data_IF_764140635579
#
_entry.id   IF_764140635579
#
_cell.length_a   1.000
_cell.length_b   1.000
_cell.length_c   1.000
_cell.angle_alpha   90.00
_cell.angle_beta   90.00
_cell.angle_gamma   90.00
#
_symmetry.space_group_name_H-M   'P 1'
#
loop_
_entity.id
_entity.type
_entity.pdbx_description
1 polymer ?
#
# COMPACT_ATOMS: atom_id res chain seq x y z
N UNK A 1 0.22 18.18 57.29
CA UNK A 1 -0.23 17.08 56.81
C UNK A 1 -1.08 17.76 55.53
N UNK A 2 -0.32 16.99 54.39
CA UNK A 2 -1.33 17.32 52.87
C UNK A 2 -1.33 16.06 51.79
N UNK A 3 -2.77 15.75 52.06
CA UNK A 3 -2.75 14.24 51.01
C UNK A 3 -2.25 14.61 49.96
N UNK A 4 -1.57 13.81 49.05
CA UNK A 4 -1.27 13.69 47.97
C UNK A 4 -2.83 13.19 47.31
N UNK A 5 -2.88 14.25 46.02
CA UNK A 5 -4.05 13.57 44.77
C UNK A 5 -3.16 12.01 43.96
N UNK A 6 -3.87 11.64 43.56
CA UNK A 6 -3.32 10.58 42.96
C UNK A 6 -3.87 10.90 41.53
N UNK A 7 -2.69 10.36 40.64
CA UNK A 7 -3.09 10.43 39.05
C UNK A 7 -4.21 9.32 38.69
N UNK A 8 -5.28 9.66 37.74
CA UNK A 8 -5.56 8.53 37.31
C UNK A 8 -5.04 8.26 36.93
N UNK A 9 -5.08 6.56 36.61
CA UNK A 9 -4.81 5.71 35.73
C UNK A 9 -5.86 5.21 34.53
N UNK A 10 -5.16 5.94 33.48
CA UNK A 10 -6.15 5.69 32.18
C UNK A 10 -5.53 4.27 31.81
N UNK A 11 -6.50 2.58 32.20
CA UNK A 11 -6.63 1.86 31.78
C UNK A 11 -6.78 1.80 30.02
N UNK A 12 -6.05 1.35 28.98
CA UNK A 12 -7.03 1.19 27.60
C UNK A 12 -7.74 0.00 27.37
N UNK A 13 -8.87 0.26 27.98
CA UNK A 13 -9.96 -0.77 27.37
C UNK A 13 -9.94 -1.04 25.89
N UNK A 14 -9.61 -2.45 25.23
CA UNK A 14 -10.13 -3.13 24.12
C UNK A 14 -11.37 -2.67 23.41
N UNK A 15 -10.89 -1.62 22.78
CA UNK A 15 -11.86 -1.47 22.09
C UNK A 15 -11.87 -0.89 20.82
N UNK A 16 -11.36 -1.45 19.45
CA UNK A 16 -11.64 -0.84 18.70
C UNK A 16 -12.70 -0.44 17.96
N UNK A 17 -12.76 0.99 17.27
CA UNK A 17 -14.03 1.62 16.84
C UNK A 17 -15.30 0.28 16.06
N UNK A 18 -15.87 0.04 17.06
CA UNK A 18 -17.23 -0.59 16.28
C UNK A 18 -17.82 0.41 15.61
N UNK A 19 -17.47 0.03 14.61
CA UNK A 19 -19.28 0.78 13.33
C UNK A 19 -19.98 -0.30 13.65
N UNK A 20 -21.08 0.16 13.23
CA UNK A 20 -22.50 -0.07 13.42
C UNK A 20 -22.61 -1.24 12.99
N UNK A 21 -22.94 -2.93 13.30
CA UNK A 21 -22.83 -4.10 13.51
C UNK A 21 -21.65 -4.91 12.22
N UNK A 22 -20.44 -4.30 11.99
CA UNK A 22 -19.76 -4.82 11.52
C UNK A 22 -18.58 -6.01 11.61
N UNK A 23 -18.47 -7.13 11.91
CA UNK A 23 -17.48 -8.05 12.22
C UNK A 23 -16.89 -8.55 11.16
N UNK A 24 -15.60 -8.66 11.13
CA UNK A 24 -14.72 -8.87 10.09
C UNK A 24 -13.93 -9.65 10.91
N UNK A 25 -13.91 -11.16 10.89
CA UNK A 25 -13.19 -12.12 11.52
C UNK A 25 -11.91 -12.46 10.96
N UNK A 26 -10.93 -12.86 11.45
CA UNK A 26 -9.94 -13.63 10.70
C UNK A 26 -9.96 -14.86 10.43
N UNK A 27 -9.73 -15.78 9.23
CA UNK A 27 -9.70 -17.13 8.92
C UNK A 27 -8.59 -17.62 9.31
N UNK A 28 -8.29 -18.67 10.42
CA UNK A 28 -7.41 -19.22 10.24
C UNK A 28 -7.29 -20.19 9.31
N UNK A 29 -5.79 -20.74 8.72
CA UNK A 29 -5.18 -21.37 7.98
C UNK A 29 -4.56 -22.90 8.56
N UNK A 30 -4.95 -24.24 7.72
CA UNK A 30 -4.44 -25.28 8.18
C UNK A 30 -2.54 -25.10 7.55
N UNK A 31 -2.15 -26.17 8.93
CA UNK A 31 -0.55 -26.38 9.47
C UNK A 31 0.06 -27.27 8.02
N UNK A 32 0.69 -27.10 7.58
CA UNK A 32 1.33 -28.29 6.22
C UNK A 32 3.12 -28.16 6.71
N UNK A 33 3.99 -29.09 6.26
CA UNK A 33 5.07 -29.97 6.96
C UNK A 33 6.10 -29.41 6.16
N UNK A 34 7.70 -29.09 6.92
CA UNK A 34 8.86 -29.08 6.95
C UNK A 34 9.52 -30.16 5.94
N UNK A 35 9.93 -30.07 4.83
CA UNK A 35 10.61 -30.74 3.61
C UNK A 35 11.95 -30.19 3.74
N UNK A 36 12.96 -31.36 3.98
CA UNK A 36 14.28 -31.26 3.92
C UNK A 36 15.26 -30.10 2.67
N UNK A 37 16.66 -29.93 2.56
CA UNK A 37 17.24 -28.47 2.02
C UNK A 37 18.34 -29.64 1.19
N UNK A 38 18.13 -30.17 0.27
CA UNK A 38 19.78 -30.55 -0.05
C UNK A 38 20.47 -29.43 -0.94
N UNK A 39 21.82 -29.66 -0.13
CA UNK A 39 23.10 -28.81 -0.23
C UNK A 39 24.35 -29.06 -2.12
N UNK A 40 24.54 -28.40 -2.56
CA UNK A 40 25.29 -28.60 -3.17
C UNK A 40 26.46 -27.96 -3.42
N UNK A 41 27.44 -28.11 -3.86
CA UNK A 41 29.02 -27.27 -3.06
C UNK A 41 29.67 -26.57 -4.64
N UNK A 42 30.25 -25.87 -4.24
CA UNK A 42 30.58 -24.75 -5.43
C UNK A 42 31.62 -25.16 -6.38
N UNK A 43 31.68 -24.86 -7.99
CA UNK A 43 33.24 -24.48 -8.60
C UNK A 43 33.69 -23.45 -8.56
N UNK A 44 34.72 -23.80 -8.46
CA UNK A 44 35.68 -22.56 -8.72
C UNK A 44 35.96 -21.85 -10.20
N UNK A 45 35.18 -21.04 -10.38
CA UNK A 45 35.95 -20.28 -12.29
C UNK A 45 36.65 -19.10 -11.93
N UNK A 46 37.25 -18.45 -12.09
CA UNK A 46 38.01 -16.94 -11.98
C UNK A 46 37.38 -16.74 -13.57
N UNK A 47 36.48 -15.35 -13.47
CA UNK A 47 36.15 -14.52 -14.76
C UNK A 47 36.73 -13.55 -14.66
N UNK A 48 36.94 -12.17 -15.79
CA UNK A 48 37.29 -11.13 -15.75
C UNK A 48 36.43 -10.03 -15.62
N UNK A 49 37.16 -8.94 -14.55
CA UNK A 49 36.02 -8.13 -14.15
C UNK A 49 36.15 -7.11 -15.64
N UNK A 50 35.00 -7.33 -16.52
CA UNK A 50 34.08 -6.21 -17.12
C UNK A 50 33.24 -5.88 -16.20
N UNK A 51 33.50 -4.32 -16.33
CA UNK A 51 32.52 -3.52 -15.10
C UNK A 51 31.55 -3.09 -16.21
N UNK A 52 30.64 -4.17 -16.52
CA UNK A 52 29.33 -4.11 -16.94
C UNK A 52 28.20 -3.04 -15.77
N UNK A 53 27.86 -2.37 -16.14
CA UNK A 53 26.82 -1.63 -15.10
C UNK A 53 25.52 -2.71 -15.37
N UNK A 54 25.59 -3.44 -14.05
CA UNK A 54 24.66 -4.29 -13.33
C UNK A 54 23.26 -3.40 -13.59
N UNK A 55 22.46 -3.47 -13.92
CA UNK A 55 21.20 -2.70 -13.80
C UNK A 55 20.52 -3.30 -12.24
N UNK A 56 20.29 -2.51 -11.40
CA UNK A 56 19.50 -2.62 -9.93
C UNK A 56 18.19 -3.49 -10.40
N UNK A 57 17.92 -4.64 -9.68
CA UNK A 57 16.48 -5.01 -9.71
C UNK A 57 15.47 -4.29 -8.89
N UNK A 58 14.80 -4.15 -9.20
CA UNK A 58 13.53 -3.83 -7.74
C UNK A 58 12.31 -4.70 -8.15
N UNK A 59 12.42 -5.33 -7.24
CA UNK A 59 10.91 -6.28 -6.66
C UNK A 59 9.43 -4.96 -6.62
N UNK A 60 8.36 -5.35 -7.11
CA UNK A 60 7.23 -4.92 -7.10
C UNK A 60 6.51 -5.70 -5.87
N UNK A 61 6.46 -5.21 -4.42
CA UNK A 61 5.65 -5.99 -3.10
C UNK A 61 4.60 -5.66 -2.92
N UNK A 62 3.91 -6.17 -4.01
CA UNK A 62 1.89 -6.19 -4.46
C UNK A 62 1.28 -7.48 -5.21
N UNK A 63 0.32 -7.90 -4.55
CA UNK A 63 -0.52 -8.89 -5.16
C UNK A 63 -1.13 -8.33 -6.23
N UNK A 64 -1.59 -6.97 -6.48
CA UNK A 64 -2.76 -6.32 -7.29
C UNK A 64 -2.54 -6.14 -8.33
N UNK A 65 -2.85 -6.02 -9.37
CA UNK A 65 -2.24 -5.79 -10.61
C UNK A 65 -2.30 -4.35 -11.19
N UNK A 66 -3.13 -3.99 -10.57
CA UNK A 66 -3.46 -2.36 -10.94
C UNK A 66 -2.64 -1.85 -10.50
N UNK A 67 -2.42 -1.96 -9.09
CA UNK A 67 -0.87 -1.26 -8.32
C UNK A 67 0.40 -1.22 -8.78
N UNK A 68 0.84 -2.38 -9.40
CA UNK A 68 1.86 -2.37 -9.67
C UNK A 68 1.89 -2.07 -11.32
N UNK A 69 0.99 -1.99 -12.47
CA UNK A 69 0.82 -1.00 -13.45
C UNK A 69 1.02 -0.21 -12.65
N UNK A 70 0.70 0.76 -11.98
CA UNK A 70 1.00 2.16 -12.02
C UNK A 70 1.90 2.64 -11.24
N UNK A 71 2.52 1.87 -10.27
CA UNK A 71 3.97 1.78 -9.94
C UNK A 71 5.22 1.86 -11.18
N UNK A 72 4.58 0.75 -11.85
CA UNK A 72 5.52 0.77 -13.01
C UNK A 72 5.68 1.52 -13.87
N UNK A 73 4.83 2.05 -14.15
CA UNK A 73 4.42 3.63 -15.26
C UNK A 73 4.91 4.98 -14.56
N UNK A 74 4.84 4.71 -13.26
CA UNK A 74 5.52 5.93 -12.24
C UNK A 74 7.16 5.81 -12.86
N UNK A 75 7.94 4.51 -12.73
CA UNK A 75 9.26 4.21 -12.40
C UNK A 75 9.47 4.72 -13.94
N UNK A 76 8.67 4.88 -14.92
CA UNK A 76 9.00 5.49 -16.46
C UNK A 76 10.47 4.86 -16.74
N UNK A 77 11.38 5.63 -17.43
CA UNK A 77 12.39 4.82 -18.63
C UNK A 77 13.75 4.92 -17.40
N UNK A 78 13.65 4.47 -16.18
CA UNK A 78 14.89 4.53 -15.22
C UNK A 78 15.49 3.32 -15.64
N UNK A 79 16.94 3.34 -15.51
CA UNK A 79 17.35 2.22 -15.96
C UNK A 79 17.91 1.11 -14.91
N UNK A 80 16.73 0.63 -14.60
CA UNK A 80 16.52 -0.53 -13.69
C UNK A 80 15.92 -1.86 -14.32
N UNK A 81 16.00 -2.81 -13.91
CA UNK A 81 14.91 -3.76 -13.72
C UNK A 81 13.55 -4.06 -13.27
N UNK A 82 12.69 -4.43 -13.53
CA UNK A 82 11.48 -4.51 -12.81
C UNK A 82 10.81 -5.58 -12.57
N UNK A 83 10.48 -5.81 -11.59
CA UNK A 83 9.94 -8.04 -11.27
C UNK A 83 8.89 -7.61 -10.67
N UNK A 84 7.66 -8.33 -10.84
CA UNK A 84 6.78 -8.04 -9.81
C UNK A 84 7.52 -9.20 -8.55
N UNK A 85 6.54 -9.20 -7.28
CA UNK A 85 6.80 -10.31 -6.05
C UNK A 85 6.55 -11.66 -7.04
N UNK A 86 7.28 -12.58 -5.83
CA UNK A 86 6.93 -14.39 -6.37
C UNK A 86 5.74 -14.44 -6.19
N UNK A 87 4.74 -15.79 -6.75
CA UNK A 87 3.49 -15.80 -6.88
C UNK A 87 3.06 -16.51 -5.20
N UNK A 88 3.88 -17.68 -5.01
CA UNK A 88 4.02 -17.92 -3.77
C UNK A 88 4.32 -16.97 -2.47
N UNK A 89 4.70 -15.79 -2.32
CA UNK A 89 4.96 -14.93 -1.45
C UNK A 89 3.59 -14.17 -1.42
N UNK A 90 3.29 -14.36 -0.19
CA UNK A 90 1.90 -13.99 0.89
C UNK A 90 2.32 -13.33 2.41
N UNK A 91 1.80 -12.21 2.42
CA UNK A 91 2.45 -11.34 3.45
C UNK A 91 1.07 -10.65 3.85
N UNK A 92 1.31 -11.32 5.12
CA UNK A 92 -0.13 -10.73 6.04
C UNK A 92 0.40 -9.70 6.43
N UNK A 93 -0.80 -8.52 6.31
CA UNK A 93 -1.12 -7.36 6.35
C UNK A 93 -1.30 -7.25 7.95
N UNK A 94 -0.52 -7.27 8.70
CA UNK A 94 -1.26 -7.02 10.28
C UNK A 94 -0.70 -5.57 11.23
N UNK A 95 -0.15 -4.73 10.28
CA UNK A 95 0.35 -3.68 10.62
C UNK A 95 -1.52 -2.67 11.28
N UNK A 96 -1.12 -1.74 12.34
CA UNK A 96 -2.17 -0.82 12.32
C UNK A 96 -2.17 0.38 11.72
N UNK A 97 -1.45 0.63 10.70
CA UNK A 97 -1.06 1.49 9.72
C UNK A 97 -0.91 1.53 8.37
N UNK A 98 -1.08 1.81 7.07
CA UNK A 98 -0.91 1.99 5.91
C UNK A 98 0.92 1.61 5.70
N UNK A 99 1.83 2.24 6.65
CA UNK A 99 3.37 2.49 6.09
C UNK A 99 3.59 1.17 7.12
N UNK A 100 3.12 0.58 8.54
CA UNK A 100 3.60 -0.79 9.11
C UNK A 100 3.22 -2.15 7.70
N UNK A 101 2.09 -1.62 7.21
CA UNK A 101 1.70 -2.83 5.91
C UNK A 101 2.95 -3.07 4.83
N UNK A 102 3.28 -1.71 4.22
CA UNK A 102 4.02 -1.45 3.03
C UNK A 102 5.59 -2.01 3.81
N UNK A 103 5.79 -1.54 4.66
CA UNK A 103 6.84 -2.34 5.56
C UNK A 103 7.19 -3.58 5.71
N UNK A 104 6.04 -4.33 5.98
CA UNK A 104 5.87 -5.53 6.23
C UNK A 104 6.00 -6.59 4.80
N UNK A 105 5.61 -5.79 3.70
CA UNK A 105 5.07 -6.34 2.20
C UNK A 105 6.41 -6.51 1.84
N UNK A 106 7.47 -4.78 1.82
CA UNK A 106 8.60 -4.49 1.51
C UNK A 106 9.83 -5.67 1.97
N UNK A 107 9.98 -5.91 3.49
CA UNK A 107 10.63 -6.14 4.09
C UNK A 107 11.09 -8.13 3.25
N UNK A 108 9.28 -8.73 3.33
CA UNK A 108 8.91 -10.32 2.98
C UNK A 108 9.35 -10.27 1.57
N UNK A 109 9.22 -9.18 0.65
CA UNK A 109 9.78 -9.87 -0.38
C UNK A 109 11.41 -9.31 -0.57
N UNK A 110 11.97 -8.31 -0.74
CA UNK A 110 13.41 -8.20 -0.33
C UNK A 110 14.19 -9.38 0.01
N UNK A 111 13.99 -9.60 1.34
CA UNK A 111 14.32 -11.29 2.37
C UNK A 111 14.42 -12.28 1.12
N UNK A 112 13.12 -12.53 0.37
CA UNK A 112 12.96 -13.53 -0.78
C UNK A 112 13.71 -13.73 -1.55
N UNK A 113 13.21 -12.38 -2.33
CA UNK A 113 14.29 -12.07 -3.34
C UNK A 113 15.68 -12.05 -3.57
N UNK A 114 16.24 -11.46 -2.63
CA UNK A 114 17.61 -10.82 -2.56
C UNK A 114 17.69 -9.68 -3.35
N UNK A 115 16.51 -9.08 -3.41
CA UNK A 115 16.63 -7.66 -4.46
C UNK A 115 16.35 -5.94 -3.58
N UNK A 116 16.55 -5.11 -4.60
CA UNK A 116 16.01 -4.04 -3.93
C UNK A 116 13.91 -4.05 -3.50
N UNK A 117 13.28 -4.21 -3.12
CA UNK A 117 11.77 -4.02 -3.44
C UNK A 117 11.02 -2.56 -2.82
N UNK A 118 10.14 -2.57 -3.57
CA UNK A 118 9.35 -1.40 -3.39
C UNK A 118 7.71 -1.53 -3.08
N UNK A 119 7.08 -1.74 -1.67
CA UNK A 119 5.98 -2.12 -1.53
C UNK A 119 5.01 -0.55 -1.43
N UNK A 120 3.51 -0.92 -1.71
CA UNK A 120 2.47 0.39 -1.54
C UNK A 120 1.90 -0.90 -0.60
N UNK A 121 0.96 0.63 0.31
CA UNK A 121 0.19 0.18 0.69
C UNK A 121 -0.91 0.94 1.06
N UNK A 122 -2.68 1.01 0.72
CA UNK A 122 -3.50 2.19 0.47
C UNK A 122 -4.65 1.49 0.92
N UNK A 123 -5.32 2.65 1.54
CA UNK A 123 -7.06 2.73 1.54
C UNK A 123 -7.65 4.25 1.25
N UNK A 124 -9.10 4.47 1.14
CA UNK A 124 -9.69 5.28 1.17
C UNK A 124 -10.05 5.37 2.85
N UNK A 125 -10.02 6.61 3.12
CA UNK A 125 -10.60 7.36 4.37
C UNK A 125 -11.85 8.56 4.24
N UNK A 126 -12.53 8.06 5.12
CA UNK A 126 -14.23 9.10 4.87
C UNK A 126 -14.06 9.29 6.09
N UNK A 127 -14.40 11.03 6.50
CA UNK A 127 -13.80 11.63 7.71
C UNK A 127 -15.22 11.08 8.12
N UNK A 128 -16.61 11.04 7.55
CA UNK A 128 -18.36 11.01 8.30
C UNK A 128 -18.04 9.40 9.22
N UNK A 129 -17.01 8.80 8.28
CA UNK A 129 -17.09 7.05 9.18
C UNK A 129 -15.75 7.14 10.23
N UNK A 130 -15.26 8.32 10.31
CA UNK A 130 -14.51 8.53 11.35
C UNK A 130 -13.27 7.75 10.63
N UNK A 131 -12.83 7.91 9.53
CA UNK A 131 -11.27 7.46 8.65
C UNK A 131 -11.64 5.69 8.12
N UNK A 132 -12.51 5.21 8.42
CA UNK A 132 -13.06 4.23 7.77
C UNK A 132 -13.90 4.44 6.29
N UNK A 133 -13.51 3.35 5.30
CA UNK A 133 -12.78 1.54 5.77
C UNK A 133 -11.57 1.74 6.49
N UNK A 134 -10.58 2.65 5.63
CA UNK A 134 -9.29 3.08 6.09
C UNK A 134 -8.52 1.53 5.72
N UNK A 135 -7.63 0.67 6.09
CA UNK A 135 -6.76 -0.40 6.23
C UNK A 135 -7.53 -1.54 5.48
N UNK A 136 -8.94 -1.08 5.75
CA UNK A 136 -9.86 -2.44 5.16
C UNK A 136 -10.16 -2.15 4.05
N UNK A 137 -10.11 -1.41 3.10
CA UNK A 137 -10.73 -0.55 2.22
C UNK A 137 -10.95 -2.09 0.84
N UNK A 138 -9.66 -2.98 0.73
CA UNK A 138 -9.77 -4.18 -0.06
C UNK A 138 -10.86 -4.99 0.00
N UNK A 139 -10.88 -5.02 1.49
CA UNK A 139 -11.61 -6.68 2.70
C UNK A 139 -12.60 -5.92 2.63
N UNK A 140 -13.22 -4.82 2.38
CA UNK A 140 -14.48 -4.15 2.55
C UNK A 140 -15.78 -5.15 2.36
N UNK A 141 -15.57 -5.67 1.14
CA UNK A 141 -16.62 -6.45 0.66
C UNK A 141 -15.71 -7.36 -0.77
N UNK A 142 -16.13 -8.30 -1.00
CA UNK A 142 -15.56 -9.17 -1.96
C UNK A 142 -15.57 -8.57 -3.17
N UNK A 143 -16.77 -8.10 -4.09
CA UNK A 143 -17.00 -7.29 -5.07
C UNK A 143 -16.79 -5.83 -4.98
N UNK A 144 -16.50 -5.22 -5.88
CA UNK A 144 -16.31 -3.95 -6.21
C UNK A 144 -17.78 -3.11 -6.01
N UNK A 145 -19.25 -4.02 -6.44
CA UNK A 145 -20.31 -3.43 -6.44
C UNK A 145 -20.48 -3.38 -5.05
N UNK A 146 -20.41 -4.86 -4.12
CA UNK A 146 -20.92 -4.33 -2.60
C UNK A 146 -19.84 -3.39 -2.00
N UNK A 147 -18.47 -3.01 -2.46
CA UNK A 147 -17.90 -2.08 -1.63
C UNK A 147 -18.35 -0.98 -1.92
N UNK A 148 -19.34 -0.38 -3.16
CA UNK A 148 -19.68 0.79 -3.66
C UNK A 148 -21.10 0.83 -2.45
N UNK A 149 -21.62 -0.30 -2.62
CA UNK A 149 -23.04 -0.60 -2.00
C UNK A 149 -23.04 -0.04 -0.85
N UNK A 150 -21.97 -0.51 0.24
CA UNK A 150 -21.69 -0.36 1.91
C UNK A 150 -21.31 0.94 1.63
N UNK A 151 -20.52 1.59 1.38
CA UNK A 151 -20.41 3.03 1.33
C UNK A 151 -21.24 3.65 1.37
N UNK A 152 -21.95 4.09 0.21
CA UNK A 152 -23.41 4.47 0.31
C UNK A 152 -24.47 4.42 1.20
N UNK A 153 -24.26 3.21 1.26
CA UNK A 153 -25.45 2.77 2.68
C UNK A 153 -24.39 3.29 4.17
N UNK A 154 -23.54 3.40 4.54
CA UNK A 154 -22.93 3.33 5.59
C UNK A 154 -23.44 5.37 5.28
N UNK A 155 -23.25 5.91 4.52
CA UNK A 155 -23.21 7.75 4.54
C UNK A 155 -24.83 8.13 4.05
N UNK A 156 -25.85 6.94 4.21
CA UNK A 156 -27.10 7.75 3.74
C UNK A 156 -27.69 8.55 4.83
N UNK A 157 -28.48 9.60 3.96
CA UNK A 157 -28.52 11.24 4.82
C UNK A 157 -27.47 11.58 5.39
N UNK A 158 -26.53 11.66 5.59
CA UNK A 158 -25.09 12.37 5.66
C UNK A 158 -24.64 12.99 4.69
N UNK A 159 -24.71 14.86 4.78
CA UNK A 159 -24.26 15.70 4.10
C UNK A 159 -22.93 15.75 4.28
N UNK A 160 -22.05 15.31 5.21
CA UNK A 160 -20.70 15.41 5.11
C UNK A 160 -19.76 14.36 4.49
N UNK A 161 -19.45 14.03 2.91
CA UNK A 161 -18.52 13.19 2.33
C UNK A 161 -17.16 13.36 1.92
N UNK A 162 -16.50 14.13 2.78
CA UNK A 162 -15.08 14.72 2.74
C UNK A 162 -14.30 13.19 2.76
N UNK A 163 -13.70 13.26 2.05
CA UNK A 163 -13.00 11.47 1.91
C UNK A 163 -11.70 12.07 1.65
N UNK A 164 -10.45 10.54 1.60
CA UNK A 164 -9.00 11.12 1.19
C UNK A 164 -8.49 9.25 0.54
N UNK A 165 -8.10 9.22 -0.64
CA UNK A 165 -7.18 8.37 -1.13
C UNK A 165 -5.94 8.79 -0.14
N UNK A 166 -5.59 7.51 0.78
CA UNK A 166 -4.18 7.38 1.39
C UNK A 166 -3.26 6.42 0.47
N UNK A 167 -1.77 6.72 0.33
CA UNK A 167 -1.06 5.44 0.40
C UNK A 167 0.20 5.83 0.44
N UNK A 168 1.24 4.67 1.20
CA UNK A 168 2.08 4.59 1.75
C UNK A 168 3.09 3.91 0.59
N UNK A 169 4.26 4.27 0.49
CA UNK A 169 5.58 3.54 0.09
C UNK A 169 6.57 3.12 1.02
N UNK A 170 7.39 2.05 0.71
CA UNK A 170 8.61 1.72 1.46
C UNK A 170 9.27 0.89 0.74
N UNK A 171 10.45 1.78 0.26
CA UNK A 171 11.46 1.00 -0.03
C UNK A 171 13.31 -0.22 0.91
N UNK A 172 12.88 -0.99 0.72
CA UNK A 172 13.86 -1.22 1.20
C UNK A 172 15.08 -2.42 0.59
N UNK A 173 16.19 -2.16 1.35
CA UNK A 173 17.51 -3.10 0.71
C UNK A 173 17.50 -4.39 0.47
N UNK A 174 18.26 -4.93 -0.19
CA UNK A 174 17.80 -6.37 -0.66
C UNK A 174 18.33 -7.33 0.34
N UNK A 175 18.59 -6.75 1.93
CA UNK A 175 18.58 -7.29 3.03
C UNK A 175 17.66 -7.05 3.93
N UNK A 176 16.65 -6.78 3.50
CA UNK A 176 15.30 -6.38 4.08
C UNK A 176 15.91 -5.06 5.00
N UNK A 177 16.01 -4.03 4.93
CA UNK A 177 16.30 -2.79 5.98
C UNK A 177 15.53 -2.12 5.28
N UNK A 178 14.62 -1.14 5.55
CA UNK A 178 13.57 -0.08 5.43
C UNK A 178 14.63 0.85 5.03
N UNK A 179 14.91 1.80 3.87
CA UNK A 179 15.58 2.65 3.37
C UNK A 179 14.91 3.92 3.81
N UNK A 180 13.80 3.79 2.69
CA UNK A 180 13.15 5.55 2.19
C UNK A 180 11.31 4.75 2.53
N UNK A 181 11.26 5.74 2.84
CA UNK A 181 9.57 5.79 3.12
C UNK A 181 8.77 6.87 2.83
N UNK A 182 7.91 6.91 2.29
CA UNK A 182 6.79 8.61 1.98
C UNK A 182 5.47 8.06 2.02
N UNK A 183 4.45 9.36 2.06
CA UNK A 183 3.18 9.17 2.28
C UNK A 183 2.82 10.10 1.17
N UNK A 184 1.38 9.73 0.43
CA UNK A 184 0.47 10.73 -0.23
C UNK A 184 -0.54 10.41 -0.52
N UNK A 185 -1.85 11.84 -0.48
CA UNK A 185 -2.48 11.65 0.20
C UNK A 185 -3.69 12.85 -0.92
N UNK A 186 -4.76 12.13 -1.74
CA UNK A 186 -5.28 12.71 -2.61
C UNK A 186 -7.02 12.40 -1.68
N UNK A 187 -6.82 13.97 -1.61
CA UNK A 187 -8.78 14.76 -0.93
C UNK A 187 -9.43 14.75 -2.06
N UNK A 188 -10.79 14.45 -1.38
CA UNK A 188 -11.77 14.48 -2.60
C UNK A 188 -12.59 14.12 -1.66
N UNK A 189 -14.11 13.41 -2.33
CA UNK A 189 -15.54 13.55 -2.07
C UNK A 189 -16.39 12.35 -2.54
N UNK A 190 -17.08 11.74 -1.85
CA UNK A 190 -17.53 10.76 -2.39
C UNK A 190 -18.93 11.42 -2.99
N UNK A 191 -19.26 10.59 -3.88
CA UNK A 191 -20.44 11.36 -4.81
C UNK A 191 -21.74 10.33 -4.61
N UNK A 192 -22.66 10.44 -4.44
CA UNK A 192 -23.75 9.70 -4.21
C UNK A 192 -24.94 8.69 -5.28
N UNK A 193 -23.59 8.22 -6.25
CA UNK A 193 -23.86 7.36 -6.93
C UNK A 193 -22.46 7.33 -7.99
N UNK A 194 -21.64 6.18 -8.44
CA UNK A 194 -20.84 5.90 -9.25
C UNK A 194 -20.74 7.10 -10.39
N UNK A 195 -19.88 7.84 -10.47
CA UNK A 195 -19.74 8.88 -11.91
C UNK A 195 -19.95 7.91 -13.32
N UNK A 196 -19.56 6.77 -13.31
CA UNK A 196 -19.70 5.54 -14.08
C UNK A 196 -19.89 3.92 -13.93
N UNK A 197 -20.52 3.35 -14.76
CA UNK A 197 -20.80 2.06 -14.42
C UNK A 197 -19.45 0.99 -14.56
N UNK A 198 -19.43 -0.44 -13.87
CA UNK A 198 -18.41 -1.00 -13.45
C UNK A 198 -17.13 -1.09 -12.98
N UNK A 199 -16.95 0.18 -12.42
CA UNK A 199 -16.24 1.08 -11.96
C UNK A 199 -15.54 0.23 -10.21
N UNK A 200 -14.80 0.51 -9.67
CA UNK A 200 -14.33 0.31 -8.26
C UNK A 200 -14.78 1.78 -7.65
N UNK A 201 -14.51 1.72 -6.15
CA UNK A 201 -14.62 2.79 -4.86
C UNK A 201 -13.81 3.61 -5.93
N UNK A 202 -12.83 3.57 -6.66
CA UNK A 202 -12.49 5.13 -6.94
C UNK A 202 -13.41 5.67 -8.20
N UNK A 203 -14.52 4.98 -8.40
CA UNK A 203 -15.47 5.88 -9.25
C UNK A 203 -16.45 6.70 -8.68
N UNK A 204 -16.49 6.35 -7.20
CA UNK A 204 -17.40 7.29 -5.96
C UNK A 204 -16.54 8.21 -5.97
N UNK A 205 -15.27 8.52 -5.53
CA UNK A 205 -14.65 9.35 -5.29
C UNK A 205 -14.44 10.82 -6.75
N UNK A 206 -14.83 11.81 -6.03
CA UNK A 206 -14.83 13.35 -7.20
C UNK A 206 -13.59 13.92 -6.79
N UNK A 207 -12.93 13.97 -7.77
CA UNK A 207 -11.47 14.60 -7.18
C UNK A 207 -11.90 16.38 -7.57
N UNK A 208 -12.29 17.27 -6.60
CA UNK A 208 -12.32 18.28 -7.42
C UNK A 208 -11.50 19.11 -8.32
N UNK A 209 -9.77 19.37 -7.96
CA UNK A 209 -8.75 19.82 -8.76
C UNK A 209 -8.86 19.11 -10.36
N UNK A 210 -9.51 17.87 -10.44
CA UNK A 210 -9.62 17.17 -11.56
C UNK A 210 -10.76 17.46 -12.73
N UNK A 211 -11.78 17.82 -11.84
CA UNK A 211 -12.81 17.83 -12.48
C UNK A 211 -13.73 16.50 -13.16
N UNK A 212 -12.88 15.14 -12.14
CA UNK A 212 -13.75 14.40 -12.54
C UNK A 212 -13.46 13.21 -11.13
N UNK A 213 -14.24 12.31 -11.50
CA UNK A 213 -14.02 10.76 -10.82
C UNK A 213 -12.38 10.20 -10.48
N UNK A 214 -11.86 10.03 -9.34
CA UNK A 214 -10.58 8.89 -9.54
C UNK A 214 -10.20 8.00 -10.95
N UNK A 215 -11.46 7.55 -10.54
CA UNK A 215 -11.02 6.11 -11.72
C UNK A 215 -11.02 6.98 -13.08
N UNK A 216 -11.36 8.11 -13.45
CA UNK A 216 -11.47 8.70 -14.91
C UNK A 216 -9.77 9.78 -14.95
N UNK A 217 -9.12 9.81 -13.50
CA UNK A 217 -7.82 9.97 -13.88
C UNK A 217 -7.08 9.62 -14.76
N UNK A 218 -6.54 10.13 -15.84
CA UNK A 218 -5.58 9.36 -17.03
C UNK A 218 -3.91 9.03 -16.12
N UNK A 219 -3.03 8.41 -16.44
CA UNK A 219 -1.81 8.47 -16.46
C UNK A 219 -1.20 9.47 -15.83
N UNK A 220 -1.25 10.95 -16.14
CA UNK A 220 -0.64 12.12 -16.04
C UNK A 220 -1.15 12.49 -15.02
N UNK A 221 -2.87 12.49 -14.74
CA UNK A 221 -3.72 12.95 -13.67
C UNK A 221 -2.93 12.18 -12.37
N UNK A 222 -3.14 11.01 -12.38
CA UNK A 222 -2.89 10.08 -11.49
C UNK A 222 -1.70 10.12 -10.92
N UNK A 223 -0.23 10.28 -11.39
CA UNK A 223 0.95 10.84 -10.95
C UNK A 223 1.18 11.97 -10.88
N UNK A 224 0.65 12.94 -10.87
CA UNK A 224 0.63 14.46 -10.39
C UNK A 224 -0.42 14.30 -8.75
N UNK A 225 -2.21 13.73 -8.82
CA UNK A 225 -2.97 14.17 -8.01
C UNK A 225 -3.50 12.79 -7.47
N UNK A 226 -3.18 11.91 -7.68
CA UNK A 226 -3.88 10.28 -7.14
C UNK A 226 -2.68 10.51 -5.83
N UNK A 227 -2.92 9.28 -4.63
CA UNK A 227 -2.42 8.91 -3.75
C UNK A 227 -1.31 8.74 -4.00
N UNK A 228 -0.71 7.41 -4.46
CA UNK A 228 0.35 6.62 -4.98
C UNK A 228 1.43 7.53 -6.10
N UNK A 229 0.88 8.23 -6.64
CA UNK A 229 1.92 9.31 -7.47
C UNK A 229 2.51 10.39 -6.77
N UNK A 230 1.78 11.14 -5.51
CA UNK A 230 2.00 11.94 -4.35
C UNK A 230 2.80 11.21 -3.84
N UNK A 231 2.62 10.18 -2.74
CA UNK A 231 3.79 9.19 -2.50
C UNK A 231 5.23 8.69 -3.38
N UNK A 232 4.82 8.91 -4.41
CA UNK A 232 6.12 8.21 -5.67
C UNK A 232 6.75 9.77 -5.86
N UNK A 233 6.39 10.26 -5.81
CA UNK A 233 7.06 11.63 -6.39
C UNK A 233 7.62 12.42 -5.20
N UNK A 234 7.36 12.33 -3.78
CA UNK A 234 8.11 12.09 -2.61
C UNK A 234 9.68 10.92 -2.55
N UNK A 235 8.84 9.91 -2.57
CA UNK A 235 9.83 9.33 -2.69
C UNK A 235 11.02 9.06 -3.76
N UNK A 236 10.91 9.61 -4.87
CA UNK A 236 11.74 9.41 -5.94
C UNK A 236 12.87 10.08 -5.87
N UNK A 237 13.54 11.31 -4.87
CA UNK A 237 15.03 11.28 -4.86
C UNK A 237 16.01 10.65 -4.55
N UNK A 238 15.37 10.03 -3.34
CA UNK A 238 16.01 9.17 -2.13
C UNK A 238 15.95 7.85 -2.87
N UNK A 239 15.13 7.46 -3.80
CA UNK A 239 14.94 6.25 -4.69
C UNK A 239 16.16 5.66 -5.43
N UNK A 240 16.44 6.99 -6.38
CA UNK A 240 17.42 7.31 -7.09
C UNK A 240 18.23 7.20 -6.91
N UNK A 241 19.21 8.05 -5.35
CA UNK A 241 20.40 8.04 -4.70
C UNK A 241 20.42 6.34 -4.29
N UNK A 242 19.50 5.70 -3.78
CA UNK A 242 19.77 4.53 -3.23
C UNK A 242 20.00 3.45 -4.68
N UNK A 243 19.74 3.70 -5.52
CA UNK A 243 19.80 2.94 -6.60
C UNK A 243 20.65 2.92 -7.56
N UNK A 244 21.46 4.63 -7.26
CA UNK A 244 22.47 4.81 -8.18
C UNK A 244 22.29 5.51 -9.71
N UNK A 245 21.40 5.98 -9.68
CA UNK A 245 19.96 6.13 -10.88
C UNK A 245 20.16 7.73 -11.14
N UNK A 246 21.12 8.23 -10.45
CA UNK A 246 21.17 9.57 -10.37
C UNK A 246 22.17 10.40 -11.46
N UNK A 247 22.02 9.63 -12.63
CA UNK A 247 23.00 10.15 -13.93
C UNK A 247 22.59 10.72 -14.73
#
# INVERSE_FOLDING_TARGET
MARARARPSFTFGDSAPRLRGWNVQPVLAPTSRRGEIHTAKPHNGCLPTCSGLVRPVLTIASGNPNKVAEIVSMLGPLALEVRRQPDDLDVEETGATYLENARLKAVAAARRTGYWSLADDSGLEVDALGGAPGLFTARLAPTDSEKIQRLLEALEGDPYRSACFRSAMVLCSPEGQCLEEAEGVCWGELLKAPAFSGGGIESLFWVREANCSYGELNGSQLARLGSRGKAARALAPRLRERLGLNR
#
